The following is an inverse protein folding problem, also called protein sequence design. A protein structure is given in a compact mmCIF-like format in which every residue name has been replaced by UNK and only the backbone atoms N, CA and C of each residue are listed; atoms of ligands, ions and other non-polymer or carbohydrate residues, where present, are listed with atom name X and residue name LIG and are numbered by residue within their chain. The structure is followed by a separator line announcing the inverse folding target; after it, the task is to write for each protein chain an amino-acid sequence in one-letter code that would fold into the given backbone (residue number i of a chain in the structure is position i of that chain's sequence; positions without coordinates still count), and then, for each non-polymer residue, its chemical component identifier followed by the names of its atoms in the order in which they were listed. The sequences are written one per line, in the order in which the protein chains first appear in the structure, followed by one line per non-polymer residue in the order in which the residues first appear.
data_IF_741889876668
#
_entry.id   IF_741889876668
#
_cell.length_a   1.000
_cell.length_b   1.000
_cell.length_c   1.000
_cell.angle_alpha   90.00
_cell.angle_beta   90.00
_cell.angle_gamma   90.00
#
_symmetry.space_group_name_H-M   'P 1'
#
loop_
_entity.id
_entity.type
_entity.pdbx_description
1 polymer ?
#
# COMPACT_ATOMS: atom_id res chain seq x y z
N UNK A 1 13.28 -57.49 17.66
CA UNK A 1 12.01 -56.58 17.31
C UNK A 1 12.52 -55.03 17.45
N UNK A 2 12.17 -54.12 16.55
CA UNK A 2 12.70 -52.93 16.56
C UNK A 2 11.07 -52.73 16.42
N UNK A 3 11.04 -52.14 17.24
CA UNK A 3 9.37 -50.98 17.27
C UNK A 3 10.32 -49.77 16.73
N UNK A 4 9.27 -49.56 15.48
CA UNK A 4 8.88 -48.57 14.88
C UNK A 4 8.07 -47.01 15.04
N UNK A 5 8.52 -46.32 16.01
CA UNK A 5 8.14 -45.55 16.42
C UNK A 5 7.62 -44.54 15.38
N UNK A 6 6.33 -44.49 14.92
CA UNK A 6 5.87 -43.17 14.01
C UNK A 6 5.42 -42.09 14.80
N UNK A 7 6.23 -41.19 14.94
CA UNK A 7 5.92 -39.93 15.75
C UNK A 7 4.99 -39.30 14.15
N UNK A 8 3.85 -39.24 14.93
CA UNK A 8 3.14 -38.22 13.96
C UNK A 8 3.24 -37.27 14.17
N UNK A 9 3.76 -36.39 12.99
CA UNK A 9 4.09 -35.17 12.65
C UNK A 9 2.96 -34.29 12.94
N UNK A 10 2.93 -33.44 14.30
CA UNK A 10 1.90 -32.70 14.39
C UNK A 10 1.87 -31.37 13.11
N UNK A 11 0.51 -31.74 12.95
CA UNK A 11 0.20 -30.70 11.88
C UNK A 11 0.14 -29.78 12.45
N UNK A 12 0.97 -28.60 11.88
CA UNK A 12 0.79 -26.92 12.56
C UNK A 12 0.20 -26.32 11.14
N UNK A 13 -0.46 -25.73 12.00
CA UNK A 13 -1.49 -24.72 11.06
C UNK A 13 -1.38 -23.22 11.84
N UNK A 14 -0.74 -22.39 10.88
CA UNK A 14 -0.46 -20.75 11.03
C UNK A 14 -1.30 -20.07 10.29
N UNK A 15 -1.95 -18.99 10.81
CA UNK A 15 -2.59 -18.18 10.02
C UNK A 15 -2.41 -16.44 10.94
N UNK A 16 -2.17 -15.90 9.77
CA UNK A 16 -1.55 -14.63 9.75
C UNK A 16 -2.13 -13.57 8.51
N UNK A 17 -3.24 -13.04 8.72
CA UNK A 17 -4.23 -12.16 8.47
C UNK A 17 -4.63 -13.08 7.31
N UNK A 18 -4.88 -12.93 6.15
CA UNK A 18 -5.75 -13.88 4.87
C UNK A 18 -4.80 -15.22 4.91
N UNK A 19 -3.41 -15.64 4.92
CA UNK A 19 -2.77 -16.32 4.83
C UNK A 19 -3.06 -17.46 5.67
N UNK A 20 -3.22 -19.08 5.44
CA UNK A 20 -3.08 -19.73 6.13
C UNK A 20 -1.74 -20.41 5.44
N UNK A 21 -0.82 -21.24 6.29
CA UNK A 21 0.11 -21.93 6.62
C UNK A 21 -0.64 -23.43 6.77
N UNK A 22 0.23 -24.48 6.09
CA UNK A 22 -0.35 -26.14 6.80
C UNK A 22 0.69 -27.05 6.40
N UNK A 23 1.41 -27.66 7.53
CA UNK A 23 3.09 -28.25 7.20
C UNK A 23 3.79 -27.82 6.51
N UNK A 24 4.20 -26.17 6.47
CA UNK A 24 5.48 -25.67 6.30
C UNK A 24 6.45 -25.95 6.94
N UNK A 25 7.88 -26.37 6.07
CA UNK A 25 8.90 -26.57 7.03
C UNK A 25 9.17 -25.42 7.44
N UNK A 26 10.09 -25.17 8.59
CA UNK A 26 11.08 -23.70 8.84
C UNK A 26 11.69 -23.93 8.03
N UNK A 27 12.33 -22.44 7.70
CA UNK A 27 13.32 -22.13 7.00
C UNK A 27 14.32 -21.92 7.81
N UNK A 28 15.46 -22.36 7.47
CA UNK A 28 16.25 -22.46 7.81
C UNK A 28 17.49 -20.61 8.15
N UNK A 29 17.56 -20.72 9.56
CA UNK A 29 18.24 -18.99 9.66
C UNK A 29 18.93 -19.15 8.66
N UNK A 30 20.41 -19.65 8.13
CA UNK A 30 21.06 -18.99 7.03
C UNK A 30 20.32 -18.69 5.79
N UNK A 31 19.67 -19.32 5.41
CA UNK A 31 19.20 -19.18 4.34
C UNK A 31 18.08 -17.68 4.83
N UNK A 32 17.74 -17.35 5.52
CA UNK A 32 17.07 -16.05 5.71
C UNK A 32 18.04 -14.97 5.97
N UNK A 33 19.19 -15.34 5.80
CA UNK A 33 20.35 -14.30 6.61
C UNK A 33 21.14 -14.18 4.75
N UNK A 34 21.00 -14.94 4.39
CA UNK A 34 21.35 -15.37 2.67
C UNK A 34 20.52 -14.15 1.57
N UNK A 35 18.92 -14.25 2.36
CA UNK A 35 18.30 -14.17 1.35
C UNK A 35 18.47 -12.26 1.86
N UNK A 36 18.28 -12.14 2.63
CA UNK A 36 18.88 -10.65 3.61
C UNK A 36 19.65 -9.62 3.09
N UNK A 37 20.75 -10.23 2.39
CA UNK A 37 21.84 -9.47 2.01
C UNK A 37 21.40 -9.20 0.79
N UNK A 38 20.20 -9.48 -0.37
CA UNK A 38 19.52 -9.26 -1.52
C UNK A 38 18.37 -8.42 -1.42
N UNK A 39 17.95 -9.10 -0.33
CA UNK A 39 16.62 -8.17 -0.28
C UNK A 39 16.25 -7.10 0.69
N UNK A 40 17.57 -6.87 1.18
CA UNK A 40 17.14 -5.04 1.99
C UNK A 40 17.56 -4.05 1.43
N UNK A 41 17.51 -4.01 -0.43
CA UNK A 41 18.08 -2.82 -1.09
C UNK A 41 16.74 -1.48 -0.46
N UNK A 42 17.06 -0.48 -0.02
CA UNK A 42 16.39 0.99 -0.40
C UNK A 42 16.63 1.30 -1.70
N UNK A 43 15.90 1.01 -2.42
CA UNK A 43 15.26 1.46 -3.47
C UNK A 43 14.43 2.04 -3.49
N UNK A 44 14.12 3.70 -4.08
CA UNK A 44 13.24 4.18 -4.00
C UNK A 44 12.21 4.54 -5.61
N UNK A 45 11.24 4.38 -5.63
CA UNK A 45 10.39 4.95 -6.63
C UNK A 45 9.85 6.22 -6.60
N UNK A 46 9.97 6.81 -7.72
CA UNK A 46 9.35 8.49 -7.66
C UNK A 46 8.29 8.26 -8.27
N UNK A 47 7.44 8.90 -7.19
CA UNK A 47 5.60 9.01 -7.52
C UNK A 47 5.21 10.76 -7.88
N UNK A 48 6.16 11.85 -7.87
CA UNK A 48 6.02 12.70 -8.37
C UNK A 48 6.42 13.86 -7.33
N UNK A 49 5.98 14.85 -7.40
CA UNK A 49 6.39 15.89 -6.79
C UNK A 49 5.44 16.38 -6.12
N UNK A 50 5.70 16.77 -4.54
CA UNK A 50 4.93 17.39 -3.96
C UNK A 50 4.54 18.77 -3.77
N UNK A 51 2.64 19.80 -3.46
CA UNK A 51 2.90 21.34 -3.64
C UNK A 51 3.95 22.03 -3.23
N UNK A 52 4.74 21.73 -2.12
CA UNK A 52 5.80 22.08 -1.56
C UNK A 52 7.64 22.00 -2.19
N UNK A 53 7.52 21.72 -3.46
CA UNK A 53 8.21 21.23 -4.14
C UNK A 53 9.38 20.35 -3.54
N UNK A 54 8.69 18.90 -2.69
CA UNK A 54 9.85 17.70 -2.36
C UNK A 54 9.44 16.58 -3.49
N UNK A 55 10.29 15.50 -3.60
CA UNK A 55 9.80 14.76 -4.11
C UNK A 55 9.08 13.94 -3.20
N UNK A 56 7.93 12.97 -3.74
CA UNK A 56 7.23 12.00 -2.72
C UNK A 56 7.70 10.63 -3.65
N UNK A 57 8.18 9.59 -2.85
CA UNK A 57 8.66 8.51 -3.33
C UNK A 57 8.32 7.24 -2.42
N UNK A 58 8.32 6.13 -3.39
CA UNK A 58 7.99 5.18 -2.43
C UNK A 58 9.20 4.10 -1.81
N UNK A 59 9.46 3.92 -0.93
CA UNK A 59 10.90 3.31 -0.85
C UNK A 59 10.42 2.38 0.84
N UNK A 60 10.93 0.99 1.01
CA UNK A 60 10.95 0.57 2.45
C UNK A 60 12.06 0.43 3.16
N UNK A 61 11.65 0.66 4.12
CA UNK A 61 13.05 0.91 5.67
C UNK A 61 12.37 -0.47 6.42
N UNK A 62 11.05 -0.33 6.75
CA UNK A 62 11.09 -1.95 7.63
C UNK A 62 10.62 -3.06 6.33
N UNK A 63 9.40 -3.42 6.53
CA UNK A 63 8.98 -4.61 6.09
C UNK A 63 8.50 -4.92 4.69
N UNK A 64 7.70 -3.32 4.24
CA UNK A 64 6.83 -3.11 3.35
C UNK A 64 6.83 -1.50 3.07
N UNK A 65 6.85 -1.53 1.28
CA UNK A 65 6.70 -0.41 0.52
C UNK A 65 5.77 0.64 1.22
N UNK A 66 6.29 2.02 1.83
CA UNK A 66 5.09 3.17 2.34
C UNK A 66 5.80 4.70 1.83
N UNK A 67 5.14 5.63 1.58
CA UNK A 67 5.04 7.19 0.87
C UNK A 67 6.20 7.45 2.03
N UNK A 68 6.94 8.39 1.38
CA UNK A 68 7.94 8.59 1.60
C UNK A 68 8.31 10.14 1.07
N UNK A 69 8.86 11.42 1.79
CA UNK A 69 8.93 12.43 1.00
C UNK A 69 10.50 12.87 1.22
N UNK A 70 11.18 13.73 0.14
CA UNK A 70 12.56 14.05 0.38
C UNK A 70 12.38 15.56 -0.55
N UNK A 71 12.95 16.61 0.73
CA UNK A 71 13.14 17.98 0.48
C UNK A 71 14.01 18.75 0.08
N UNK A 72 15.15 18.12 0.23
CA UNK A 72 16.63 18.42 -0.54
C UNK A 72 17.43 17.71 -1.29
N UNK A 73 18.44 17.70 -1.65
CA UNK A 73 19.48 16.62 -2.56
C UNK A 73 20.17 16.12 -1.12
N UNK A 74 20.27 14.64 -1.30
CA UNK A 74 21.00 14.00 -0.12
C UNK A 74 20.21 14.16 1.41
N UNK A 75 18.68 14.34 1.27
CA UNK A 75 17.93 15.08 2.89
C UNK A 75 17.71 13.52 3.29
N UNK A 76 17.01 13.30 4.36
CA UNK A 76 16.36 12.60 5.23
C UNK A 76 15.06 12.32 4.69
N UNK A 77 14.24 10.91 4.06
CA UNK A 77 14.02 10.72 3.54
C UNK A 77 12.17 10.70 5.04
N UNK A 78 11.77 11.43 4.72
CA UNK A 78 10.66 11.50 5.61
C UNK A 78 9.34 10.75 5.24
N UNK A 79 9.26 9.31 6.23
CA UNK A 79 8.25 8.30 6.36
C UNK A 79 6.76 9.08 7.07
N UNK A 80 5.60 9.26 5.47
CA UNK A 80 4.29 9.51 5.74
C UNK A 80 3.43 8.75 5.97
N UNK A 81 3.70 7.26 5.81
CA UNK A 81 2.52 6.47 6.03
C UNK A 81 4.12 4.95 6.72
N UNK A 82 2.19 4.39 8.06
CA UNK A 82 3.34 3.67 8.69
C UNK A 82 1.69 2.13 8.74
N UNK A 83 2.03 1.38 7.56
CA UNK A 83 0.89 0.74 7.31
C UNK A 83 1.59 -0.76 7.55
N UNK A 84 0.83 -1.65 7.81
CA UNK A 84 1.92 -3.28 7.63
C UNK A 84 1.58 -3.65 6.54
N UNK A 85 0.38 -3.38 5.48
CA UNK A 85 0.39 -3.54 4.21
C UNK A 85 1.29 -2.62 3.10
N UNK A 86 1.90 -2.98 1.97
CA UNK A 86 2.31 -2.06 1.23
C UNK A 86 1.14 -0.89 0.88
N UNK A 87 1.79 0.25 0.58
CA UNK A 87 1.56 1.60 -0.12
C UNK A 87 1.74 1.43 -1.64
N UNK A 88 0.54 1.55 -2.10
CA UNK A 88 1.02 2.04 -3.92
C UNK A 88 0.17 2.49 -4.65
N UNK A 89 0.40 2.55 -5.92
CA UNK A 89 -0.43 3.78 -6.61
C UNK A 89 -0.52 4.90 -5.84
N UNK A 90 0.77 5.80 -5.50
CA UNK A 90 0.49 6.68 -4.73
C UNK A 90 0.80 8.07 -6.16
N UNK A 91 -0.29 9.15 -5.52
CA UNK A 91 -0.24 9.72 -6.69
C UNK A 91 -0.74 11.25 -5.84
N UNK A 92 0.35 12.28 -6.30
CA UNK A 92 0.43 13.70 -5.37
C UNK A 92 -0.80 14.29 -6.08
N UNK A 93 -0.92 15.49 -5.10
CA UNK A 93 -1.74 16.48 -5.41
C UNK A 93 -1.20 17.53 -6.13
N UNK A 94 -2.29 17.90 -7.70
CA UNK A 94 -1.77 19.03 -8.48
C UNK A 94 -0.97 20.37 -7.91
N UNK A 95 -0.51 20.92 -7.93
CA UNK A 95 -0.20 22.13 -8.10
C UNK A 95 -0.56 23.13 -7.33
N UNK A 96 -1.92 23.39 -8.07
CA UNK A 96 -2.60 23.90 -8.18
C UNK A 96 -3.61 23.41 -7.53
N UNK A 97 -3.68 22.39 -6.30
CA UNK A 97 -4.90 21.73 -5.68
C UNK A 97 -5.51 22.32 -4.75
N UNK A 98 -6.74 22.63 -4.47
CA UNK A 98 -7.28 23.09 -3.13
C UNK A 98 -7.04 22.32 -2.11
N UNK A 99 -6.05 21.20 -2.24
CA UNK A 99 -5.80 20.62 -0.83
C UNK A 99 -4.75 19.51 -1.32
N UNK A 100 -3.74 20.15 -0.35
CA UNK A 100 -2.37 19.22 -0.54
C UNK A 100 -1.89 18.01 0.20
N UNK A 101 -1.69 17.26 -0.57
CA UNK A 101 -1.67 15.61 0.21
C UNK A 101 -1.17 14.51 -0.60
N UNK A 102 -1.95 13.39 -1.11
CA UNK A 102 -1.77 12.35 -2.53
C UNK A 102 -2.66 11.58 -2.09
N UNK A 103 -2.92 10.74 -3.10
CA UNK A 103 -4.01 9.45 -2.92
C UNK A 103 -3.27 8.75 -3.05
N UNK A 104 -3.06 7.59 -2.18
CA UNK A 104 -2.89 6.19 -2.86
C UNK A 104 -3.87 4.91 -1.83
N UNK A 105 -2.88 3.62 -2.51
CA UNK A 105 -3.65 2.44 -2.73
C UNK A 105 -3.14 1.52 -1.66
N UNK A 106 -3.98 0.64 -0.72
CA UNK A 106 -3.79 -0.71 -0.03
C UNK A 106 -4.50 -1.38 -0.05
N UNK A 107 -4.56 -2.36 0.91
CA UNK A 107 -5.22 -3.81 0.86
C UNK A 107 -5.48 -3.97 2.35
N UNK A 108 -6.24 -4.49 2.84
CA UNK A 108 -6.56 -5.35 4.07
C UNK A 108 -5.61 -6.88 4.50
N UNK A 109 -4.54 -6.89 4.74
CA UNK A 109 -3.82 -7.86 5.46
C UNK A 109 -3.96 -8.79 4.18
N UNK A 110 -3.54 -8.50 2.59
CA UNK A 110 -3.58 -9.33 1.07
C UNK A 110 -4.44 -9.90 1.20
N UNK A 111 -5.96 -9.22 1.25
CA UNK A 111 -6.86 -9.72 0.54
C UNK A 111 -7.35 -8.90 -1.18
N UNK A 112 -6.43 -8.46 -1.52
CA UNK A 112 -6.47 -7.74 -2.77
C UNK A 112 -7.53 -6.66 -3.13
N UNK A 113 -8.49 -6.62 -2.22
CA UNK A 113 -9.48 -5.40 -2.32
C UNK A 113 -8.80 -4.24 -2.13
N UNK A 114 -7.83 -3.61 -2.62
CA UNK A 114 -7.35 -2.22 -2.97
C UNK A 114 -8.33 -1.19 -2.72
N UNK A 115 -7.85 0.04 -1.78
CA UNK A 115 -9.26 0.89 -1.31
C UNK A 115 -7.86 1.82 -2.06
N UNK A 116 -8.59 2.96 -2.02
CA UNK A 116 -8.02 4.29 -2.63
C UNK A 116 -8.41 5.35 -1.13
N UNK A 117 -7.33 5.90 -0.71
CA UNK A 117 -7.10 6.88 0.44
C UNK A 117 -6.15 8.21 0.34
N UNK A 118 -6.84 9.12 0.79
CA UNK A 118 -6.48 10.23 0.42
C UNK A 118 -5.45 10.13 2.30
N UNK A 119 -4.13 10.87 1.87
CA UNK A 119 -3.41 11.33 3.39
C UNK A 119 -3.21 13.10 2.72
N UNK A 120 -3.64 13.99 3.75
CA UNK A 120 -3.52 15.00 4.08
C UNK A 120 -2.00 15.69 4.57
N UNK A 121 -1.20 16.24 4.22
CA UNK A 121 -0.48 16.65 4.15
C UNK A 121 0.07 17.91 6.17
N UNK A 122 -1.07 18.75 5.93
CA UNK A 122 -1.33 19.68 6.77
C UNK A 122 -1.88 18.72 8.11
N UNK A 123 -2.78 17.93 8.13
CA UNK A 123 -3.26 17.21 9.73
C UNK A 123 -2.59 16.22 9.73
N UNK A 124 -1.78 15.73 8.51
CA UNK A 124 -0.81 14.45 8.91
C UNK A 124 -2.38 12.92 8.42
N UNK A 125 -3.21 13.30 8.48
CA UNK A 125 -4.25 12.48 8.45
C UNK A 125 -4.47 11.58 6.93
N UNK A 126 -5.20 10.40 7.42
CA UNK A 126 -5.40 9.70 6.22
C UNK A 126 -7.46 9.40 6.11
N UNK A 127 -7.86 9.44 5.33
CA UNK A 127 -9.54 9.22 4.77
C UNK A 127 -9.77 8.61 3.68
N UNK A 128 -10.64 7.47 4.04
CA UNK A 128 -10.93 6.54 3.11
C UNK A 128 -11.54 6.73 2.01
N UNK A 129 -11.21 6.96 0.67
CA UNK A 129 -11.91 7.71 -0.27
C UNK A 129 -12.92 6.48 -1.28
N UNK A 130 -13.13 5.25 -1.03
CA UNK A 130 -13.82 4.56 -1.66
C UNK A 130 -14.60 3.60 -0.79
N UNK A 131 -15.42 2.59 -0.94
CA UNK A 131 -16.29 2.00 -0.03
C UNK A 131 -15.89 0.85 1.14
N UNK A 132 -14.89 0.77 1.00
CA UNK A 132 -13.92 -0.14 2.18
C UNK A 132 -14.41 -1.26 2.22
N UNK A 133 -15.21 -1.90 0.92
CA UNK A 133 -15.35 -3.26 0.87
C UNK A 133 -14.84 -3.62 -0.02
N UNK A 134 -15.32 -5.25 -0.71
CA UNK A 134 -14.75 -6.24 -1.28
C UNK A 134 -14.62 -5.34 -2.73
N UNK A 135 -14.12 -4.37 -3.04
CA UNK A 135 -14.35 -3.67 -4.37
C UNK A 135 -12.62 -3.49 -4.88
N UNK A 136 -12.70 -3.70 -5.61
CA UNK A 136 -11.17 -3.41 -6.26
C UNK A 136 -10.72 -2.38 -6.98
N UNK A 137 -10.25 -1.48 -6.06
CA UNK A 137 -10.01 0.55 -7.22
C UNK A 137 -8.36 0.83 -7.63
N UNK A 138 -8.20 1.59 -8.41
CA UNK A 138 -7.03 1.96 -8.71
C UNK A 138 -6.71 2.78 -10.26
N UNK A 139 -6.01 2.68 -10.97
CA UNK A 139 -6.26 3.81 -11.88
C UNK A 139 -6.32 5.25 -11.70
N UNK A 140 -5.59 5.87 -10.78
CA UNK A 140 -6.69 7.31 -9.96
C UNK A 140 -5.66 8.09 -10.88
N UNK A 141 -6.51 9.57 -11.25
CA UNK A 141 -5.75 10.01 -12.16
C UNK A 141 -6.91 11.77 -11.37
N UNK A 142 -6.18 12.57 -11.30
CA UNK A 142 -6.63 14.10 -10.57
C UNK A 142 -6.98 14.92 -11.74
N UNK A 143 -7.74 15.63 -11.67
CA UNK A 143 -8.23 17.04 -12.56
C UNK A 143 -6.79 18.05 -12.60
N UNK A 144 -6.90 19.13 -12.91
CA UNK A 144 -5.55 20.10 -12.36
C UNK A 144 -5.74 20.77 -11.27
N UNK A 145 -7.11 21.44 -10.63
CA UNK A 145 -7.00 22.20 -9.58
C UNK A 145 -7.52 20.64 -8.66
N UNK A 146 -7.65 19.21 -8.20
CA UNK A 146 -7.79 17.93 -7.74
C UNK A 146 -9.09 18.38 -7.52
N UNK A 147 -10.01 19.23 -7.73
CA UNK A 147 -11.28 18.90 -7.43
C UNK A 147 -12.38 17.77 -7.91
N UNK A 148 -11.90 16.93 -9.30
CA UNK A 148 -12.38 16.06 -9.50
C UNK A 148 -11.22 14.50 -9.43
N UNK A 149 -11.14 13.72 -9.35
CA UNK A 149 -10.90 12.31 -9.05
C UNK A 149 -11.67 11.35 -9.79
N UNK A 150 -10.61 10.50 -11.18
CA UNK A 150 -11.34 9.46 -11.81
C UNK A 150 -10.87 8.75 -11.14
N UNK A 151 -11.47 7.18 -11.10
CA UNK A 151 -10.89 5.43 -11.12
C UNK A 151 -11.17 4.64 -11.29
N UNK A 152 -11.43 3.55 -11.47
CA UNK A 152 -11.36 2.59 -12.05
C UNK A 152 -12.10 1.23 -10.53
N UNK A 153 -13.23 0.88 -10.64
CA UNK A 153 -13.99 0.13 -9.68
C UNK A 153 -14.60 -0.97 -10.14
N UNK A 154 -14.46 -2.34 -9.07
CA UNK A 154 -15.27 -2.97 -9.22
C UNK A 154 -16.65 -2.94 -8.20
N UNK A 155 -16.75 -2.12 -7.63
CA UNK A 155 -17.98 -1.67 -6.46
C UNK A 155 -19.38 -2.02 -7.36
N UNK A 156 -19.82 -1.92 -8.29
CA UNK A 156 -20.72 -1.73 -8.72
C UNK A 156 -20.72 -3.76 -8.68
N UNK A 157 -20.43 -4.69 -8.80
CA UNK A 157 -21.07 -5.93 -8.81
C UNK A 157 -19.65 -6.87 -8.45
N UNK A 158 -18.84 -6.24 -8.64
CA UNK A 158 -17.14 -7.27 -7.35
C UNK A 158 -16.68 -7.57 -8.59
N UNK A 159 -17.37 -7.78 -9.84
CA UNK A 159 -16.23 -8.01 -11.22
C UNK A 159 -15.68 -7.38 -11.93
N UNK A 160 -17.08 -6.68 -12.73
CA UNK A 160 -16.52 -5.92 -13.74
C UNK A 160 -15.90 -4.44 -12.91
N UNK A 161 -15.28 -3.79 -13.92
CA UNK A 161 -14.17 -2.67 -13.60
C UNK A 161 -15.20 -1.42 -14.28
N UNK A 162 -15.90 -0.80 -13.71
CA UNK A 162 -16.24 1.12 -14.06
C UNK A 162 -15.44 1.83 -13.76
N UNK A 163 -15.39 3.13 -14.71
CA UNK A 163 -15.39 4.51 -14.03
C UNK A 163 -16.19 5.26 -13.17
N UNK A 164 -15.22 5.50 -11.99
CA UNK A 164 -15.84 6.74 -11.13
C UNK A 164 -15.56 7.72 -11.19
N UNK A 165 -16.24 8.99 -11.28
CA UNK A 165 -15.51 10.37 -10.54
C UNK A 165 -16.38 10.99 -9.67
N UNK A 166 -15.28 11.03 -8.32
CA UNK A 166 -14.86 11.37 -7.64
C UNK A 166 -15.42 13.23 -7.24
N UNK A 167 -16.37 13.60 -6.48
CA UNK A 167 -16.01 15.17 -6.42
C UNK A 167 -14.96 15.04 -4.98
N UNK A 168 -14.29 15.45 -4.93
CA UNK A 168 -12.99 15.87 -3.63
C UNK A 168 -13.83 16.69 -2.58
N UNK A 169 -14.60 17.17 -3.10
CA UNK A 169 -14.46 18.32 -1.97
C UNK A 169 -16.31 18.36 -1.40
N UNK A 170 -16.65 17.59 -2.11
CA UNK A 170 -18.01 17.17 -1.55
C UNK A 170 -17.64 15.42 -0.99
N UNK A 171 -17.40 14.63 -1.06
CA UNK A 171 -16.76 13.45 -1.07
C UNK A 171 -18.17 12.41 -2.11
N UNK A 172 -18.68 12.99 -3.09
CA UNK A 172 -19.47 12.52 -3.71
C UNK A 172 -18.78 11.52 -5.24
N UNK A 173 -19.34 10.57 -5.24
CA UNK A 173 -19.13 9.78 -6.16
C UNK A 173 -20.32 9.00 -7.34
#
# INVERSE_FOLDING_TARGET
LLALVCTEARQERIEIGNRISENLPEIPAELIESLNQYQNTRGAGFAGWTTDGCLLISTRFAETAQAHRVCQPMGMREQLTFYKEPVGGILPSPANAWRPGFVFSKDKGGDEFSQLYWFDYPSRTTTLLTDGKRSQNGGTVLNEDGSLMAYSSTARNGTDRDIWLRDTKTGQS
#
